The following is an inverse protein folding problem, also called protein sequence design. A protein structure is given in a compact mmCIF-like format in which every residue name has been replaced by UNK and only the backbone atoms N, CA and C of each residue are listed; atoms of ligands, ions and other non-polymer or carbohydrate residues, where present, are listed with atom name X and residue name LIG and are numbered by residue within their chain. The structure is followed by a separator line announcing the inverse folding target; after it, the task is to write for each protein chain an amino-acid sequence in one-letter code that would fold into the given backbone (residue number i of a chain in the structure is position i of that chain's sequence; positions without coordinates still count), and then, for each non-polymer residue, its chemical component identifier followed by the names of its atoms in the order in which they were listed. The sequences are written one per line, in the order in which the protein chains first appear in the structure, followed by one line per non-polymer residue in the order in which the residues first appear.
data_IF_491629603338
#
_entry.id   IF_491629603338
#
_cell.length_a   1.000
_cell.length_b   1.000
_cell.length_c   1.000
_cell.angle_alpha   90.00
_cell.angle_beta   90.00
_cell.angle_gamma   90.00
#
_symmetry.space_group_name_H-M   'P 1'
#
loop_
_entity.id
_entity.type
_entity.pdbx_description
1 polymer ?
#
# COMPACT_ATOMS: atom_id res chain seq x y z
N UNK A 1 41.63 14.14 -14.90
CA UNK A 1 41.94 15.11 -13.32
C UNK A 1 41.08 15.77 -13.84
N UNK A 2 39.56 15.49 -12.52
CA UNK A 2 38.46 16.48 -12.47
C UNK A 2 37.43 16.96 -13.67
N UNK A 3 36.44 16.42 -13.73
CA UNK A 3 35.35 15.55 -12.93
C UNK A 3 34.65 16.77 -11.99
N UNK A 4 34.00 17.31 -12.47
CA UNK A 4 32.99 18.34 -11.32
C UNK A 4 33.07 19.98 -11.97
N UNK A 5 31.95 20.58 -13.00
CA UNK A 5 31.04 20.89 -12.33
C UNK A 5 30.12 21.01 -14.29
N UNK A 6 28.50 21.28 -13.32
CA UNK A 6 28.27 22.12 -14.53
C UNK A 6 27.77 20.86 -15.93
N UNK A 7 26.39 20.38 -15.60
CA UNK A 7 25.03 20.38 -15.97
C UNK A 7 23.92 19.69 -15.02
N UNK A 8 23.19 20.60 -14.83
CA UNK A 8 22.19 20.80 -13.77
C UNK A 8 21.08 19.98 -15.34
N UNK A 9 21.54 18.82 -14.95
CA UNK A 9 20.07 18.07 -15.76
C UNK A 9 18.93 17.98 -15.17
N UNK A 10 18.34 19.06 -15.25
CA UNK A 10 16.41 18.95 -15.20
C UNK A 10 16.01 17.83 -16.02
N UNK A 11 16.25 17.00 -14.97
CA UNK A 11 15.44 15.92 -15.57
C UNK A 11 14.15 15.46 -14.77
N UNK A 12 12.87 15.53 -15.69
CA UNK A 12 11.62 15.10 -14.84
C UNK A 12 12.01 13.67 -14.02
N UNK A 13 12.13 13.40 -12.73
CA UNK A 13 12.79 12.13 -12.28
C UNK A 13 11.22 12.07 -11.49
N UNK A 14 10.40 11.67 -11.94
CA UNK A 14 8.85 10.89 -11.23
C UNK A 14 8.81 9.69 -12.37
N UNK A 15 8.72 8.63 -11.63
CA UNK A 15 8.56 7.44 -11.22
C UNK A 15 8.85 6.19 -11.97
N UNK A 16 9.96 6.21 -12.37
CA UNK A 16 11.10 4.67 -12.96
C UNK A 16 11.26 4.26 -11.94
N UNK A 17 11.87 5.11 -10.51
CA UNK A 17 12.12 4.02 -9.21
C UNK A 17 11.43 2.90 -8.77
N UNK A 18 10.07 3.59 -8.66
CA UNK A 18 8.82 2.64 -8.22
C UNK A 18 8.30 1.53 -8.97
N UNK A 19 8.82 1.37 -9.92
CA UNK A 19 8.44 0.14 -11.10
C UNK A 19 9.72 -0.78 -11.37
N UNK A 20 10.71 -0.27 -10.97
CA UNK A 20 11.81 -1.43 -10.91
C UNK A 20 12.23 -2.11 -9.34
N UNK A 21 11.10 -1.46 -8.64
CA UNK A 21 11.62 -1.19 -7.04
C UNK A 21 10.81 -3.12 -6.79
N UNK A 22 11.65 -3.62 -5.87
CA UNK A 22 11.06 -4.67 -5.18
C UNK A 22 11.09 -4.87 -3.73
N UNK A 23 9.48 -4.55 -3.63
CA UNK A 23 9.21 -4.30 -1.90
C UNK A 23 8.99 -5.88 -1.33
N UNK A 24 9.27 -5.59 0.12
CA UNK A 24 9.36 -6.83 1.04
C UNK A 24 8.09 -7.02 1.60
N UNK A 25 7.74 -5.57 2.30
CA UNK A 25 6.74 -5.27 3.26
C UNK A 25 5.78 -4.38 2.30
N UNK A 26 4.85 -4.22 2.30
CA UNK A 26 3.40 -3.50 1.61
C UNK A 26 2.31 -3.38 2.82
N UNK A 27 1.91 -2.50 2.94
CA UNK A 27 0.51 -1.83 4.08
C UNK A 27 -0.67 -0.92 2.95
N UNK A 28 -1.34 -2.11 2.81
CA UNK A 28 -2.52 -1.22 1.71
C UNK A 28 -3.36 -0.30 3.30
N UNK A 29 -3.63 0.86 2.68
CA UNK A 29 -4.52 1.33 3.09
C UNK A 29 -5.63 2.11 2.81
N UNK A 30 -7.22 1.28 3.43
CA UNK A 30 -8.36 1.55 3.12
C UNK A 30 -9.46 1.27 4.05
N UNK A 31 -9.61 2.43 4.95
CA UNK A 31 -10.42 2.19 6.29
C UNK A 31 -11.35 3.15 5.43
N UNK A 32 -12.05 2.58 4.81
CA UNK A 32 -12.97 3.01 3.94
C UNK A 32 -14.94 2.95 4.20
N UNK A 33 -15.96 2.66 3.52
CA UNK A 33 -17.14 2.19 3.34
C UNK A 33 -16.61 1.08 2.71
N UNK A 34 -17.44 -0.21 2.70
CA UNK A 34 -17.62 -1.19 2.08
C UNK A 34 -17.29 -1.76 1.19
N UNK A 35 -17.89 -0.72 -0.17
CA UNK A 35 -18.26 -0.19 -1.67
C UNK A 35 -16.94 -0.11 -1.89
N UNK A 36 -15.82 0.89 -1.74
CA UNK A 36 -14.60 0.97 -1.54
C UNK A 36 -13.67 0.11 -1.21
N UNK A 37 -14.15 -1.07 -0.19
CA UNK A 37 -13.09 -2.10 0.17
C UNK A 37 -13.09 -3.49 -0.96
N UNK A 38 -14.60 -3.46 -1.08
CA UNK A 38 -14.35 -4.52 -2.58
C UNK A 38 -14.04 -4.34 -3.92
N UNK A 39 -14.12 -2.82 -3.85
CA UNK A 39 -13.48 -2.23 -5.30
C UNK A 39 -11.81 -2.43 -4.85
N UNK A 40 -11.36 -2.52 -3.97
CA UNK A 40 -9.67 -2.46 -3.58
C UNK A 40 -8.99 -3.80 -4.04
N UNK A 41 -10.09 -4.90 -3.82
CA UNK A 41 -9.74 -6.44 -3.69
C UNK A 41 -8.93 -6.74 -4.85
N UNK A 42 -9.39 -6.17 -6.20
CA UNK A 42 -8.39 -6.78 -7.38
C UNK A 42 -7.28 -6.02 -7.21
N UNK A 43 -6.97 -4.61 -6.67
CA UNK A 43 -5.48 -4.52 -6.21
C UNK A 43 -4.93 -4.95 -5.65
N UNK A 44 -4.82 -5.75 -4.20
CA UNK A 44 -4.22 -6.85 -3.81
C UNK A 44 -4.30 -7.93 -4.36
N UNK A 45 -5.09 -8.55 -5.01
CA UNK A 45 -4.54 -9.90 -6.35
C UNK A 45 -3.37 -8.98 -7.25
N UNK A 46 -3.37 -7.89 -7.64
CA UNK A 46 -2.51 -7.75 -8.68
C UNK A 46 -1.02 -7.52 -7.56
N UNK A 47 -0.95 -7.21 -6.44
CA UNK A 47 -0.20 -6.66 -5.75
C UNK A 47 0.48 -8.03 -5.30
N UNK A 48 -0.15 -9.18 -4.87
CA UNK A 48 0.30 -10.61 -4.43
C UNK A 48 0.41 -11.05 -5.78
N UNK A 49 0.55 -11.10 -7.42
CA UNK A 49 0.61 -10.87 -8.52
C UNK A 49 2.11 -10.85 -8.47
N UNK A 50 2.19 -9.56 -8.71
CA UNK A 50 3.26 -8.38 -8.73
C UNK A 50 4.59 -8.92 -7.36
N UNK A 51 4.25 -9.46 -6.23
CA UNK A 51 5.34 -8.81 -5.36
C UNK A 51 4.92 -10.78 -4.64
N UNK A 52 5.05 -11.89 -5.21
CA UNK A 52 4.81 -13.23 -4.78
C UNK A 52 5.11 -13.64 -3.03
N UNK A 53 6.63 -12.96 -2.94
CA UNK A 53 7.13 -12.98 -1.87
C UNK A 53 7.08 -12.12 -0.60
N UNK A 54 6.06 -10.78 -0.86
CA UNK A 54 6.16 -9.29 0.22
C UNK A 54 4.95 -9.82 1.11
N UNK A 55 4.89 -9.58 1.97
CA UNK A 55 4.23 -9.53 3.21
C UNK A 55 3.39 -8.69 2.63
N UNK A 56 1.89 -8.70 2.83
CA UNK A 56 0.92 -7.76 2.09
C UNK A 56 -0.08 -7.59 3.04
N UNK A 57 -0.11 -6.17 4.48
CA UNK A 57 -1.36 -6.02 5.04
C UNK A 57 -1.93 -5.21 4.84
N UNK A 58 -3.09 -4.82 5.42
CA UNK A 58 -4.46 -4.33 4.93
C UNK A 58 -5.08 -3.20 6.47
N UNK A 59 -4.76 -1.76 6.19
CA UNK A 59 -4.96 -1.29 7.74
C UNK A 59 -6.66 -1.19 6.95
N UNK A 60 -7.63 -1.38 7.93
CA UNK A 60 -9.27 -1.19 7.67
C UNK A 60 -10.25 -1.14 8.88
N UNK A 61 -11.09 -0.66 8.62
CA UNK A 61 -12.29 -0.51 9.93
C UNK A 61 -12.50 -1.87 10.23
N UNK A 62 -12.92 -1.90 11.29
CA UNK A 62 -13.89 -3.42 11.86
C UNK A 62 -14.68 -3.84 11.49
N UNK A 63 -15.44 -2.84 11.05
CA UNK A 63 -16.78 -3.36 10.71
C UNK A 63 -16.34 -4.24 8.88
N UNK A 64 -15.40 -3.81 8.68
CA UNK A 64 -15.18 -4.08 6.94
C UNK A 64 -14.25 -5.54 7.15
N UNK A 65 -13.80 -5.72 8.00
CA UNK A 65 -12.39 -6.64 8.22
C UNK A 65 -12.45 -7.99 8.25
N UNK A 66 -13.68 -8.34 7.97
CA UNK A 66 -14.31 -9.97 7.76
C UNK A 66 -14.51 -10.19 5.88
N UNK A 67 -14.58 -9.41 5.42
CA UNK A 67 -14.55 -9.42 4.14
C UNK A 67 -13.32 -9.59 2.75
N UNK A 68 -12.42 -9.29 4.05
CA UNK A 68 -11.29 -9.42 3.40
C UNK A 68 -9.77 -10.50 4.10
N UNK A 69 -10.31 -10.74 5.48
CA UNK A 69 -9.94 -11.12 6.12
C UNK A 69 -8.99 -12.60 6.05
N UNK A 70 -9.62 -13.68 5.25
CA UNK A 70 -9.41 -14.91 4.85
C UNK A 70 -9.33 -15.08 3.34
N UNK A 71 -8.74 -13.81 2.51
CA UNK A 71 -8.08 -14.10 1.23
C UNK A 71 -6.59 -14.06 0.89
N UNK A 72 -6.32 -14.98 0.24
CA UNK A 72 -5.02 -15.66 0.27
C UNK A 72 -4.30 -14.37 0.38
N UNK A 73 -4.26 -13.57 -0.67
CA UNK A 73 -3.14 -12.69 -1.09
C UNK A 73 -3.00 -11.78 -0.16
N UNK A 74 -3.79 -11.59 1.22
CA UNK A 74 -3.45 -10.86 2.36
C UNK A 74 -2.31 -11.87 3.76
N UNK A 75 -1.49 -11.06 3.88
CA UNK A 75 -0.80 -11.98 5.09
C UNK A 75 -1.44 -11.46 6.53
N UNK A 76 -2.05 -9.99 6.52
CA UNK A 76 -2.39 -9.78 8.08
C UNK A 76 -4.09 -8.61 7.38
N UNK A 77 -4.68 -8.50 8.90
CA UNK A 77 -5.46 -7.32 8.55
C UNK A 77 -4.89 -6.50 9.84
N UNK A 78 -4.60 -5.11 9.54
CA UNK A 78 -4.54 -4.34 10.91
C UNK A 78 -5.70 -3.35 11.07
N UNK A 79 -6.20 -3.73 11.71
CA UNK A 79 -7.57 -2.78 12.35
C UNK A 79 -7.32 -1.20 12.83
N UNK A 80 -7.96 -0.33 12.23
CA UNK A 80 -8.29 1.02 12.30
C UNK A 80 -9.74 1.67 13.08
N UNK A 81 -9.70 1.40 14.58
CA UNK A 81 -11.03 1.93 14.89
C UNK A 81 -10.72 3.32 14.76
N UNK A 82 -11.70 3.96 14.20
CA UNK A 82 -11.62 5.42 13.44
C UNK A 82 -11.89 6.54 14.94
N UNK A 83 -12.62 5.81 15.61
CA UNK A 83 -13.10 6.46 16.68
C UNK A 83 -12.38 6.65 17.84
N UNK A 84 -11.31 6.06 17.78
CA UNK A 84 -10.26 6.17 18.82
C UNK A 84 -9.27 7.49 18.70
N UNK A 85 -9.26 8.13 17.54
CA UNK A 85 -9.13 9.22 17.06
C UNK A 85 -9.78 10.38 16.70
N UNK A 86 -10.72 10.40 17.17
CA UNK A 86 -12.06 11.24 16.96
C UNK A 86 -12.31 12.28 17.71
N UNK A 87 -11.73 11.94 19.26
CA UNK A 87 -11.79 12.64 19.94
C UNK A 87 -10.54 13.91 19.76
N UNK A 88 -10.77 15.49 19.80
CA UNK A 88 -10.04 16.28 20.03
C UNK A 88 -9.69 16.24 21.90
N UNK A 89 -8.25 15.82 21.69
CA UNK A 89 -7.22 16.04 23.16
C UNK A 89 -7.69 17.30 23.60
#
# INVERSE_FOLDING_TARGET
MNRQIERADINDGHDSGLQSAEFSRILLIKPSALGDVVHTIPVLVKLRARYPRARIDWLITPENAEVVRHHPALSNVVLFARRDFSKPG
#
